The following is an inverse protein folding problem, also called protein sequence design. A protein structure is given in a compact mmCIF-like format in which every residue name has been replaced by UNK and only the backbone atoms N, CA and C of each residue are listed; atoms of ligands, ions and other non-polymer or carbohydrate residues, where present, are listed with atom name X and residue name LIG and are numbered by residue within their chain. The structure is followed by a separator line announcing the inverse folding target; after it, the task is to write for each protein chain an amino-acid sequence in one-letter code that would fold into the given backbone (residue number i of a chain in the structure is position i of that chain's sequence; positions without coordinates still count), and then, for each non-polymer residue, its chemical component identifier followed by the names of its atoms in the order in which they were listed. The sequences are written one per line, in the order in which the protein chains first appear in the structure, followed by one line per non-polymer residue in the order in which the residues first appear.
data_IF_104661216604
#
_entry.id   IF_104661216604
#
_cell.length_a   1.000
_cell.length_b   1.000
_cell.length_c   1.000
_cell.angle_alpha   90.00
_cell.angle_beta   90.00
_cell.angle_gamma   90.00
#
_symmetry.space_group_name_H-M   'P 1'
#
loop_
_entity.id
_entity.type
_entity.pdbx_description
1 polymer ?
#
# COMPACT_ATOMS: atom_id res chain seq x y z
N UNK A 1 8.69 -13.62 10.44
CA UNK A 1 7.62 -15.53 10.36
C UNK A 1 7.30 -15.98 9.42
N UNK A 2 6.34 -14.99 8.44
CA UNK A 2 5.46 -15.63 7.15
C UNK A 2 7.22 -15.80 6.39
N UNK A 3 7.73 -14.45 5.91
CA UNK A 3 9.02 -14.59 5.16
C UNK A 3 10.04 -15.28 5.52
N UNK A 4 10.37 -15.55 6.29
CA UNK A 4 11.34 -16.69 7.25
C UNK A 4 10.42 -17.96 6.47
N UNK A 5 10.02 -18.49 6.65
CA UNK A 5 9.37 -19.72 6.88
C UNK A 5 9.12 -20.45 5.93
N UNK A 6 7.72 -19.44 5.02
CA UNK A 6 6.63 -19.57 4.04
C UNK A 6 6.52 -18.36 2.75
N UNK A 7 8.04 -17.87 2.49
CA UNK A 7 7.94 -17.14 1.77
C UNK A 7 8.20 -17.67 -0.01
N UNK A 8 8.25 -19.06 -0.14
CA UNK A 8 7.84 -20.18 -1.38
C UNK A 8 6.03 -19.46 -1.77
N UNK A 9 5.63 -19.02 -0.73
CA UNK A 9 4.40 -18.99 -1.60
C UNK A 9 4.10 -17.66 -2.00
N UNK A 10 5.03 -16.74 -1.48
CA UNK A 10 4.79 -15.19 -1.94
C UNK A 10 5.21 -15.51 -3.34
N UNK A 11 6.48 -15.67 -3.47
CA UNK A 11 7.35 -15.89 -4.60
C UNK A 11 6.78 -17.00 -5.85
N UNK A 12 5.77 -18.02 -5.46
CA UNK A 12 5.32 -18.88 -6.64
C UNK A 12 4.26 -18.34 -6.82
N UNK A 13 3.50 -17.42 -6.34
CA UNK A 13 2.35 -16.65 -6.56
C UNK A 13 2.39 -15.54 -7.29
N UNK A 14 4.04 -14.53 -6.59
CA UNK A 14 3.67 -13.06 -7.08
C UNK A 14 4.68 -13.35 -8.40
N UNK A 15 5.74 -13.85 -8.41
CA UNK A 15 6.73 -13.97 -9.75
C UNK A 15 5.94 -15.26 -10.65
N UNK A 16 6.39 -14.74 -12.31
CA UNK A 16 6.36 -15.25 -13.61
C UNK A 16 6.98 -16.96 -13.15
N UNK A 17 5.52 -17.51 -13.45
CA UNK A 17 4.77 -17.44 -14.77
C UNK A 17 2.88 -17.27 -14.06
N UNK A 18 3.38 -17.33 -12.64
CA UNK A 18 1.84 -16.74 -12.19
C UNK A 18 1.40 -15.25 -11.67
N UNK A 19 2.22 -14.72 -11.46
CA UNK A 19 2.10 -13.34 -10.85
C UNK A 19 3.00 -12.78 -12.45
N UNK A 20 3.28 -11.26 -11.86
CA UNK A 20 4.56 -10.29 -12.65
C UNK A 20 5.24 -9.50 -11.58
N UNK A 21 5.68 -8.42 -12.00
CA UNK A 21 6.17 -7.08 -11.31
C UNK A 21 5.38 -5.89 -10.62
N UNK A 22 4.12 -6.27 -10.99
CA UNK A 22 2.87 -5.24 -10.23
C UNK A 22 2.18 -6.21 -9.41
N UNK A 23 2.09 -7.59 -9.33
CA UNK A 23 1.27 -8.57 -8.89
C UNK A 23 1.37 -7.78 -7.08
N UNK A 24 0.00 -8.37 -6.88
CA UNK A 24 0.15 -8.18 -5.42
C UNK A 24 -1.07 -8.97 -5.00
N UNK A 25 -1.37 -9.90 -3.71
CA UNK A 25 -1.80 -10.98 -2.93
C UNK A 25 -2.61 -10.26 -1.68
N UNK A 26 -3.04 -11.32 -1.21
CA UNK A 26 -3.51 -11.22 0.32
C UNK A 26 -3.99 -13.05 0.64
N UNK A 27 -3.23 -13.05 2.18
CA UNK A 27 -3.82 -14.36 2.24
C UNK A 27 -4.46 -14.23 3.60
N UNK A 28 -5.67 -14.86 4.03
CA UNK A 28 -6.52 -14.94 4.77
C UNK A 28 -5.80 -15.60 5.89
N UNK A 29 -6.19 -15.54 7.55
CA UNK A 29 -5.62 -15.93 8.47
C UNK A 29 -6.78 -15.65 9.57
N UNK A 30 -7.02 -16.72 9.96
CA UNK A 30 -7.48 -16.84 11.53
C UNK A 30 -7.13 -15.28 12.30
N UNK A 31 -7.70 -14.51 12.80
CA UNK A 31 -7.87 -13.25 13.64
C UNK A 31 -7.63 -13.39 14.76
N UNK A 32 -6.05 -13.06 15.28
CA UNK A 32 -5.72 -12.91 17.05
C UNK A 32 -6.82 -12.04 17.68
N UNK A 33 -7.25 -10.94 16.98
CA UNK A 33 -8.46 -9.87 18.14
C UNK A 33 -9.89 -10.46 17.58
N UNK A 34 -10.18 -10.81 19.31
CA UNK A 34 -11.58 -10.76 19.47
C UNK A 34 -12.47 -10.21 18.26
N UNK A 35 -12.28 -8.48 18.15
CA UNK A 35 -13.34 -7.75 17.61
C UNK A 35 -12.87 -7.55 15.57
N UNK A 36 -12.13 -8.74 15.43
CA UNK A 36 -11.73 -8.90 13.55
C UNK A 36 -12.56 -10.31 13.77
N UNK A 37 -13.42 -9.84 11.79
CA UNK A 37 -13.84 -11.33 11.22
C UNK A 37 -12.73 -11.95 10.76
N UNK A 38 -11.58 -11.54 10.41
CA UNK A 38 -10.24 -12.34 10.00
C UNK A 38 -9.15 -11.23 9.89
N UNK A 39 -7.62 -11.90 9.67
CA UNK A 39 -6.99 -11.27 9.53
C UNK A 39 -6.43 -11.63 8.21
N UNK A 40 -5.26 -10.49 7.95
CA UNK A 40 -5.54 -10.27 6.36
C UNK A 40 -3.54 -10.05 6.36
N UNK A 41 -3.11 -10.68 5.76
CA UNK A 41 -1.06 -10.50 5.24
C UNK A 41 -1.30 -10.55 3.56
N UNK A 42 -0.75 -9.24 3.28
CA UNK A 42 -0.52 -8.56 2.24
C UNK A 42 0.53 -8.82 1.33
N UNK A 43 0.94 -9.48 0.50
CA UNK A 43 1.84 -10.19 -0.31
C UNK A 43 2.22 -9.70 -1.49
N UNK A 44 3.42 -9.34 -1.89
CA UNK A 44 3.79 -8.35 -3.66
C UNK A 44 5.20 -9.09 -3.60
N UNK A 45 5.84 -8.40 -4.45
CA UNK A 45 6.78 -9.35 -5.39
C UNK A 45 8.16 -8.60 -4.34
N UNK A 46 8.03 -7.43 -3.74
CA UNK A 46 9.21 -6.87 -2.64
C UNK A 46 9.00 -7.53 -1.53
N UNK A 47 8.21 -8.17 -1.12
CA UNK A 47 7.86 -8.74 0.46
C UNK A 47 6.51 -8.70 0.92
N UNK A 48 5.95 -8.30 2.03
CA UNK A 48 4.62 -7.86 2.79
C UNK A 48 4.22 -6.94 3.03
N UNK A 49 3.26 -6.16 2.97
CA UNK A 49 3.17 -4.96 3.31
C UNK A 49 2.29 -4.77 4.58
N UNK A 50 1.74 -3.78 5.31
CA UNK A 50 1.67 -3.42 6.86
C UNK A 50 -0.04 -3.44 6.59
N UNK A 51 -0.34 -2.93 4.92
CA UNK A 51 -1.28 -2.69 4.40
C UNK A 51 -1.56 -1.96 2.95
N UNK A 52 -3.04 -2.68 2.59
CA UNK A 52 -3.10 -2.60 1.10
C UNK A 52 -4.23 -2.23 0.63
N UNK A 53 -4.32 -0.99 0.19
CA UNK A 53 -6.05 -0.75 -0.12
C UNK A 53 -6.85 -1.26 -0.98
N UNK A 54 -6.55 -1.47 -2.51
CA UNK A 54 -6.75 -2.18 -3.66
C UNK A 54 -6.64 -3.86 -3.04
N UNK A 55 -5.74 -4.61 -2.20
CA UNK A 55 -5.92 -5.27 -1.92
C UNK A 55 -6.67 -6.22 -1.17
N UNK A 56 -7.64 -4.83 0.17
CA UNK A 56 -8.44 -4.68 0.76
C UNK A 56 -10.02 -5.32 0.19
N UNK A 57 -9.79 -4.56 -0.85
CA UNK A 57 -11.05 -4.11 -1.99
C UNK A 57 -11.07 -5.36 -2.15
N UNK A 58 -10.10 -6.09 -3.40
CA UNK A 58 -10.44 -7.45 -3.47
C UNK A 58 -10.46 -8.44 -3.09
N UNK A 59 -9.78 -8.57 -1.28
CA UNK A 59 -9.75 -9.65 -0.63
C UNK A 59 -11.85 -9.27 -0.12
N UNK A 60 -11.98 -8.28 0.24
CA UNK A 60 -13.31 -8.12 1.00
C UNK A 60 -14.29 -8.78 -0.01
N UNK A 61 -14.30 -8.13 -1.35
CA UNK A 61 -15.02 -8.53 -2.68
C UNK A 61 -15.26 -10.23 -2.84
N UNK A 62 -13.84 -11.15 -2.66
CA UNK A 62 -13.69 -12.45 -3.08
C UNK A 62 -14.47 -12.84 -1.73
N UNK A 63 -13.99 -12.93 -0.36
CA UNK A 63 -14.24 -13.78 0.68
C UNK A 63 -15.98 -13.55 0.82
N UNK A 64 -16.20 -12.54 0.24
CA UNK A 64 -17.83 -12.08 0.61
C UNK A 64 -18.75 -13.03 -0.36
N UNK A 65 -18.36 -12.97 -1.81
CA UNK A 65 -18.65 -13.48 -2.94
C UNK A 65 -18.80 -15.11 -2.82
N UNK A 66 -17.46 -15.58 -2.11
CA UNK A 66 -17.24 -16.96 -1.60
C UNK A 66 -17.44 -17.72 -0.87
N UNK A 67 -18.21 -17.00 0.00
CA UNK A 67 -18.38 -16.93 1.57
C UNK A 67 -16.88 -17.75 2.25
N UNK A 68 -16.12 -17.13 2.20
CA UNK A 68 -14.73 -17.55 2.68
C UNK A 68 -14.67 -16.76 4.61
N UNK A 69 -15.29 -15.88 4.56
CA UNK A 69 -15.97 -15.29 6.24
C UNK A 69 -16.80 -14.81 6.46
N UNK A 70 -17.25 -15.07 7.55
CA UNK A 70 -18.53 -14.78 7.56
C UNK A 70 -18.63 -13.28 8.82
N UNK A 71 -19.16 -12.56 8.20
CA UNK A 71 -19.04 -11.18 9.01
C UNK A 71 -20.32 -10.96 10.34
N UNK A 72 -19.59 -10.28 11.00
CA UNK A 72 -19.75 -10.45 12.36
C UNK A 72 -21.28 -9.39 12.12
N UNK A 73 -21.14 -8.17 11.36
CA UNK A 73 -22.09 -7.44 11.10
C UNK A 73 -22.17 -7.64 9.14
N UNK A 74 -23.40 -7.54 9.07
CA UNK A 74 -23.74 -7.70 7.86
C UNK A 74 -23.53 -6.32 7.00
N UNK A 75 -22.96 -6.27 5.94
CA UNK A 75 -22.49 -5.45 4.73
C UNK A 75 -21.16 -4.44 5.49
N UNK A 76 -20.21 -4.76 6.33
CA UNK A 76 -18.80 -4.73 7.28
C UNK A 76 -18.07 -5.75 7.77
N UNK A 77 -16.86 -5.76 7.02
CA UNK A 77 -15.88 -6.47 7.72
C UNK A 77 -14.36 -6.13 8.02
N UNK A 78 -14.31 -6.29 9.89
CA UNK A 78 -13.08 -6.37 10.42
C UNK A 78 -12.41 -6.70 10.50
N UNK A 79 -11.11 -6.28 9.54
CA UNK A 79 -9.76 -6.94 9.18
C UNK A 79 -8.74 -6.64 10.22
N UNK A 80 -8.08 -7.81 10.65
CA UNK A 80 -6.96 -7.32 11.32
C UNK A 80 -5.82 -7.90 10.47
N UNK A 81 -4.91 -6.14 9.71
CA UNK A 81 -3.24 -6.20 9.51
C UNK A 81 -2.35 -5.94 10.01
N UNK A 82 -1.48 -6.19 9.53
CA UNK A 82 -0.32 -5.72 10.54
C UNK A 82 -0.28 -4.38 10.80
N UNK A 83 -0.32 -3.63 9.92
CA UNK A 83 -0.78 -1.79 9.94
C UNK A 83 -1.77 -1.53 11.14
N UNK A 84 -2.59 -2.62 11.57
CA UNK A 84 -3.69 -2.14 12.48
C UNK A 84 -5.08 -2.95 12.07
N UNK A 85 -6.37 -2.43 12.77
CA UNK A 85 -7.87 -2.25 12.60
C UNK A 85 -7.91 -1.70 10.96
N UNK A 86 -8.32 -2.34 9.90
CA UNK A 86 -9.30 -1.92 9.00
C UNK A 86 -10.36 -2.13 9.21
N UNK A 87 -11.65 -1.32 8.27
CA UNK A 87 -12.72 -1.37 8.53
C UNK A 87 -13.25 -1.55 6.88
N UNK A 88 -14.10 -2.66 6.43
CA UNK A 88 -14.31 -2.66 4.82
C UNK A 88 -15.61 -2.33 5.08
N UNK A 89 -16.82 -1.37 5.13
CA UNK A 89 -17.97 -1.42 4.40
C UNK A 89 -18.04 -1.84 3.05
N UNK A 90 -19.42 -2.96 2.79
CA UNK A 90 -19.34 -3.65 1.05
C UNK A 90 -21.17 -3.61 1.21
N UNK A 91 -20.88 -2.73 -0.21
CA UNK A 91 -22.79 -3.19 -0.65
C UNK A 91 -23.05 -4.61 -1.96
N UNK A 92 -23.81 -4.96 -1.51
CA UNK A 92 -24.10 -6.25 -2.27
C UNK A 92 -25.41 -6.21 -3.33
N UNK A 93 -25.06 -6.84 -4.41
CA UNK A 93 -26.67 -7.11 -5.36
C UNK A 93 -26.47 -8.46 -5.22
N UNK A 94 -27.80 -9.13 -4.98
CA UNK A 94 -27.32 -10.72 -5.06
C UNK A 94 -26.16 -11.05 -4.49
N UNK A 95 -25.38 -11.92 -4.97
CA UNK A 95 -23.81 -12.57 -4.97
C UNK A 95 -22.52 -11.73 -5.33
N UNK A 96 -23.20 -10.41 -5.72
CA UNK A 96 -21.81 -9.85 -6.14
C UNK A 96 -21.63 -8.70 -5.54
N UNK A 97 -20.78 -8.16 -4.84
CA UNK A 97 -19.99 -6.94 -4.00
C UNK A 97 -20.32 -6.03 -5.12
N UNK A 98 -20.38 -4.90 -5.04
CA UNK A 98 -20.77 -3.84 -6.16
C UNK A 98 -19.81 -2.29 -5.68
N UNK A 99 -19.54 -2.30 -4.33
CA UNK A 99 -18.69 -1.27 -3.57
C UNK A 99 -18.02 -1.91 -2.39
N UNK A 100 -16.94 -1.61 -2.00
CA UNK A 100 -16.19 -1.63 -0.68
C UNK A 100 -15.42 -0.20 -0.16
N UNK A 101 -16.11 0.09 0.30
CA UNK A 101 -15.19 1.64 1.05
C UNK A 101 -14.56 1.42 2.29
N UNK A 102 -13.35 1.79 2.60
CA UNK A 102 -12.66 1.47 3.67
C UNK A 102 -12.22 2.58 4.67
N UNK A 103 -12.48 2.14 5.72
CA UNK A 103 -11.77 3.25 7.00
C UNK A 103 -10.42 2.35 7.61
N UNK A 104 -9.52 3.20 6.95
CA UNK A 104 -8.29 2.91 7.30
C UNK A 104 -7.51 2.85 8.71
N UNK A 105 -6.74 2.63 8.54
CA UNK A 105 -5.42 2.71 10.09
C UNK A 105 -5.17 4.87 9.85
N UNK A 106 -5.19 5.02 10.83
CA UNK A 106 -4.81 6.92 11.53
C UNK A 106 -3.48 6.44 10.35
N UNK A 107 -3.49 8.11 9.45
CA UNK A 107 -2.30 8.69 8.60
C UNK A 107 -2.06 9.62 9.72
N UNK A 108 -0.71 9.68 9.13
CA UNK A 108 -0.10 10.89 9.53
C UNK A 108 1.17 11.45 8.51
N UNK A 109 1.68 12.87 8.60
CA UNK A 109 2.78 13.04 7.84
C UNK A 109 4.10 13.06 8.64
N UNK A 110 5.08 12.18 8.40
CA UNK A 110 5.97 11.34 9.05
C UNK A 110 7.07 12.82 9.65
N UNK A 111 7.55 13.34 7.85
CA UNK A 111 8.45 14.09 7.69
C UNK A 111 8.20 15.08 6.59
N UNK A 112 8.58 16.50 6.61
CA UNK A 112 8.40 17.23 5.62
C UNK A 112 9.76 18.09 4.94
N UNK A 113 9.97 17.99 3.84
CA UNK A 113 11.04 19.17 3.09
C UNK A 113 12.28 18.03 3.36
N UNK A 114 12.34 16.82 3.48
CA UNK A 114 13.14 15.59 2.96
C UNK A 114 14.48 16.35 1.68
N UNK A 115 15.29 16.40 1.72
CA UNK A 115 16.79 16.67 1.18
C UNK A 115 16.80 15.78 0.40
N UNK A 116 17.12 14.86 -0.53
CA UNK A 116 17.86 13.76 -1.18
C UNK A 116 18.06 13.70 -2.86
N UNK A 117 19.98 13.46 -2.95
CA UNK A 117 20.27 13.54 -4.07
C UNK A 117 19.45 12.17 -4.51
N UNK A 118 19.53 12.48 -6.14
CA UNK A 118 18.85 11.05 -6.83
C UNK A 118 20.03 11.51 -7.88
N UNK A 119 20.31 10.16 -8.05
CA UNK A 119 20.90 9.70 -9.55
C UNK A 119 20.65 10.53 -10.74
N UNK A 120 19.25 10.26 -10.72
CA UNK A 120 18.68 10.45 -12.20
C UNK A 120 18.08 12.17 -12.29
N UNK A 121 17.58 12.21 -11.30
CA UNK A 121 16.80 13.98 -11.30
C UNK A 121 17.93 15.10 -10.75
N UNK A 122 18.74 14.99 -9.75
CA UNK A 122 19.51 15.38 -9.28
C UNK A 122 18.62 15.50 -7.70
N UNK A 123 18.98 16.69 -7.10
CA UNK A 123 18.70 17.17 -5.32
C UNK A 123 17.06 16.96 -6.13
N UNK A 124 16.46 16.36 -5.23
CA UNK A 124 14.79 16.54 -4.85
C UNK A 124 14.77 16.66 -3.27
N UNK A 125 13.61 17.29 -2.89
CA UNK A 125 12.63 17.82 -1.77
C UNK A 125 11.83 16.86 -1.92
N UNK A 126 11.22 15.88 -1.00
CA UNK A 126 10.32 15.05 -0.53
C UNK A 126 9.45 14.97 0.39
N UNK A 127 8.57 14.91 0.80
CA UNK A 127 7.64 14.96 2.18
C UNK A 127 7.74 13.29 2.11
N UNK A 128 6.93 12.79 3.48
CA UNK A 128 7.23 11.19 4.00
C UNK A 128 5.39 10.88 4.23
N UNK A 129 4.89 10.53 4.02
CA UNK A 129 3.72 10.42 4.80
C UNK A 129 3.33 8.80 4.90
N UNK A 130 2.69 8.16 6.23
CA UNK A 130 2.19 7.60 6.88
C UNK A 130 0.67 6.95 6.68
N UNK A 131 0.39 6.17 5.92
CA UNK A 131 -1.00 5.99 5.60
C UNK A 131 -1.26 4.13 5.92
N UNK A 132 -0.34 3.38 6.81
CA UNK A 132 -0.76 1.75 6.86
C UNK A 132 0.77 1.75 6.04
N UNK A 133 1.74 2.39 5.19
CA UNK A 133 3.03 2.41 4.61
C UNK A 133 3.42 3.75 4.90
N UNK A 134 4.65 3.74 4.42
CA UNK A 134 5.36 4.46 4.84
C UNK A 134 5.34 5.18 2.90
N UNK A 135 5.03 6.55 2.60
CA UNK A 135 5.17 6.79 1.28
C UNK A 135 5.86 7.93 0.99
N UNK A 136 6.99 8.43 0.02
CA UNK A 136 7.88 9.45 0.09
C UNK A 136 6.83 10.33 -0.79
N UNK A 137 6.28 11.33 -0.82
CA UNK A 137 5.48 12.18 -2.12
C UNK A 137 6.84 13.27 -2.58
N UNK A 138 6.37 12.97 -4.03
CA UNK A 138 7.29 13.64 -4.70
C UNK A 138 6.25 14.65 -5.35
N UNK A 139 6.60 16.12 -5.08
CA UNK A 139 5.79 17.35 -5.80
C UNK A 139 6.40 17.86 -6.74
N UNK A 140 5.62 18.65 -7.41
CA UNK A 140 6.62 19.71 -8.37
C UNK A 140 7.63 20.28 -8.20
N UNK A 141 8.61 20.04 -8.28
CA UNK A 141 9.96 21.40 -8.32
C UNK A 141 10.74 21.32 -9.15
N UNK A 142 12.13 22.16 -9.06
CA UNK A 142 12.75 22.30 -10.03
C UNK A 142 13.46 21.44 -11.18
N UNK A 143 13.65 20.26 -10.35
CA UNK A 143 14.37 18.82 -11.05
C UNK A 143 12.93 17.87 -11.61
N UNK A 144 11.87 18.23 -10.76
CA UNK A 144 10.82 17.02 -11.30
C UNK A 144 9.22 17.88 -11.82
N UNK A 145 9.02 18.06 -12.83
CA UNK A 145 7.98 19.15 -12.72
C UNK A 145 6.66 18.38 -13.21
N UNK A 146 6.05 17.39 -13.52
CA UNK A 146 5.26 16.73 -13.76
C UNK A 146 4.96 15.39 -14.16
N UNK A 147 4.29 14.71 -13.25
CA UNK A 147 4.07 12.95 -13.95
C UNK A 147 3.90 12.87 -15.08
N UNK A 148 2.90 13.37 -15.98
CA UNK A 148 2.80 13.94 -17.77
C UNK A 148 4.27 14.26 -18.51
N UNK A 149 4.85 14.21 -17.71
CA UNK A 149 6.33 14.75 -18.68
C UNK A 149 7.23 13.52 -19.06
N UNK A 150 6.96 12.32 -18.16
CA UNK A 150 7.85 11.05 -18.03
C UNK A 150 6.45 10.20 -18.13
N UNK A 151 7.28 9.51 -18.78
CA UNK A 151 7.08 7.81 -19.30
C UNK A 151 6.65 6.72 -18.09
N UNK A 152 5.58 6.31 -17.81
CA UNK A 152 5.68 5.44 -16.27
C UNK A 152 7.02 4.25 -16.18
N UNK A 153 6.92 3.50 -17.42
CA UNK A 153 8.46 3.02 -17.53
C UNK A 153 9.19 3.52 -16.59
N UNK A 154 9.84 4.70 -17.39
CA UNK A 154 10.98 5.69 -16.28
C UNK A 154 11.01 5.87 -14.90
N UNK A 155 9.81 6.15 -14.89
CA UNK A 155 8.95 6.23 -13.23
C UNK A 155 9.04 4.91 -12.12
N UNK A 156 8.40 3.81 -12.74
CA UNK A 156 8.93 2.41 -12.35
C UNK A 156 10.27 2.38 -12.07
N UNK A 157 11.08 2.42 -13.27
CA UNK A 157 12.52 2.33 -13.07
C UNK A 157 12.85 3.19 -12.03
N UNK A 158 12.76 4.48 -11.76
CA UNK A 158 13.27 5.75 -10.99
C UNK A 158 13.25 5.51 -9.12
N UNK A 159 11.87 4.87 -8.95
CA UNK A 159 11.36 4.69 -7.89
C UNK A 159 11.96 3.63 -6.70
N UNK A 160 12.60 2.44 -7.43
CA UNK A 160 13.39 1.84 -6.49
C UNK A 160 14.60 2.45 -6.00
N UNK A 161 15.16 3.67 -7.19
CA UNK A 161 16.27 4.15 -6.66
C UNK A 161 16.42 4.61 -5.26
N UNK A 162 15.14 5.81 -5.72
CA UNK A 162 14.78 6.77 -4.80
C UNK A 162 14.65 6.41 -3.31
N UNK A 163 13.81 5.28 -3.26
CA UNK A 163 13.08 4.48 -2.54
C UNK A 163 14.58 3.92 -1.87
N UNK A 164 15.80 3.25 -1.81
CA UNK A 164 16.78 2.75 -1.52
C UNK A 164 17.83 4.21 -1.33
N UNK A 165 17.76 5.25 -1.84
CA UNK A 165 18.68 6.13 -0.99
C UNK A 165 18.03 6.73 -0.46
N UNK A 166 16.64 7.14 0.06
CA UNK A 166 15.89 7.65 1.06
C UNK A 166 16.23 6.85 2.35
N UNK A 167 16.17 5.53 2.13
CA UNK A 167 15.89 4.75 2.98
C UNK A 167 17.59 4.32 3.39
N UNK A 168 18.33 4.77 2.85
CA UNK A 168 20.07 4.82 3.49
C UNK A 168 20.20 5.82 3.81
N UNK A 169 19.35 7.02 3.71
CA UNK A 169 19.58 8.27 4.65
C UNK A 169 19.00 8.63 5.67
N UNK A 170 17.24 7.94 5.20
CA UNK A 170 16.73 8.52 6.31
C UNK A 170 16.37 7.07 7.09
N UNK A 171 16.05 7.33 8.62
CA UNK A 171 14.99 6.18 8.78
C UNK A 171 14.05 6.39 9.71
N UNK A 172 12.76 5.87 9.03
CA UNK A 172 11.06 5.39 9.12
C UNK A 172 10.75 4.63 9.87
N UNK A 173 9.41 5.14 11.05
CA UNK A 173 9.06 4.01 11.92
C UNK A 173 7.91 4.45 12.37
N UNK A 174 6.79 3.81 13.00
CA UNK A 174 5.68 3.93 13.15
C UNK A 174 5.97 4.59 14.79
N UNK A 175 5.64 5.62 15.47
CA UNK A 175 5.72 5.91 16.51
C UNK A 175 5.24 4.98 17.87
N UNK A 176 4.20 4.29 17.60
CA UNK A 176 3.64 3.45 18.58
C UNK A 176 3.60 2.26 17.96
N UNK A 177 4.25 1.64 16.31
CA UNK A 177 4.40 0.46 15.92
C UNK A 177 6.02 0.12 15.32
N UNK A 178 7.20 0.00 16.82
CA UNK A 178 8.34 0.10 15.86
C UNK A 178 8.68 -1.25 14.65
N UNK A 179 8.13 -1.89 14.87
CA UNK A 179 8.01 -2.52 14.30
C UNK A 179 7.73 -2.74 12.29
N UNK A 180 6.92 -1.43 12.17
CA UNK A 180 6.39 -1.11 11.06
C UNK A 180 7.43 0.00 10.58
N UNK A 181 8.37 0.05 9.65
CA UNK A 181 9.33 0.68 9.37
C UNK A 181 9.77 0.88 8.19
N UNK A 182 10.46 1.42 7.64
CA UNK A 182 11.00 1.81 6.44
C UNK A 182 10.19 2.42 5.32
N UNK A 183 10.32 3.22 4.11
CA UNK A 183 9.88 3.68 3.29
C UNK A 183 9.47 2.04 2.48
N UNK A 184 8.41 2.04 1.76
CA UNK A 184 7.70 1.06 1.18
C UNK A 184 7.27 1.66 -0.57
N UNK A 185 7.13 3.05 -0.72
CA UNK A 185 6.63 3.35 -1.90
C UNK A 185 7.02 5.15 -2.36
N UNK A 186 7.49 5.40 -4.06
CA UNK A 186 7.41 6.96 -3.65
C UNK A 186 6.19 6.95 -4.56
N UNK A 187 5.20 8.25 -4.04
CA UNK A 187 4.04 8.61 -4.63
C UNK A 187 4.54 10.21 -5.37
N UNK A 188 4.65 9.90 -7.17
CA UNK A 188 5.32 10.92 -8.16
C UNK A 188 3.72 11.44 -8.41
N UNK A 189 3.94 12.92 -7.96
CA UNK A 189 2.33 13.76 -8.56
C UNK A 189 2.61 14.64 -9.41
N UNK A 190 1.22 14.82 -9.64
CA UNK A 190 1.20 16.19 -11.04
C UNK A 190 0.03 16.69 -10.43
N UNK A 191 0.07 17.61 -11.36
CA UNK A 191 -1.24 18.83 -11.37
C UNK A 191 -2.66 18.10 -11.83
N UNK A 192 -3.43 18.32 -10.66
CA UNK A 192 -4.86 17.58 -11.47
C UNK A 192 -5.31 17.82 -12.66
N UNK A 193 -6.15 16.51 -13.59
CA UNK A 193 -6.77 17.09 -14.41
C UNK A 193 -8.33 16.77 -14.34
N UNK A 194 -9.15 16.22 -12.99
CA UNK A 194 -10.39 16.54 -13.00
C UNK A 194 -10.34 18.14 -11.98
N UNK A 195 -11.45 18.68 -12.50
CA UNK A 195 -11.95 19.66 -11.57
C UNK A 195 -11.79 19.35 -9.87
N UNK A 196 -12.56 18.29 -9.78
CA UNK A 196 -12.41 18.08 -8.11
C UNK A 196 -11.27 16.96 -7.62
N UNK A 197 -10.36 16.79 -8.50
CA UNK A 197 -8.70 16.34 -7.94
C UNK A 197 -8.09 17.32 -7.47
N UNK A 198 -7.52 17.13 -6.07
CA UNK A 198 -6.50 17.66 -5.69
C UNK A 198 -5.00 17.74 -6.09
N UNK A 199 -4.83 16.40 -6.62
CA UNK A 199 -3.91 16.35 -7.59
C UNK A 199 -3.85 14.86 -8.34
N UNK A 200 -2.90 14.49 -9.07
CA UNK A 200 -2.72 13.63 -10.02
C UNK A 200 -1.52 12.21 -9.76
N UNK A 201 -1.58 11.39 -9.49
CA UNK A 201 -0.54 10.02 -9.46
C UNK A 201 -0.72 9.24 -10.34
#
# INVERSE_FOLDING_TARGET
YFLEHFDWIRTGLMYEPRGHDMMSGAILYPPTREDCDTGVLYIETSGCLPMCGHGTIGTVTMAVEEGLVTPKVPGSLRLETPAGLVIAEYEQEGDAVISVALTNVASFLAAENLEIECETFGPLTVDVAYGGNFYAIVESQKNFSDIADFKAIDLIRYSPLLRKALNGKYEFRHPEHPEIGGLSHILWTGAPNHPEASARN
#
